data_IF_158587563042
#
_entry.id   IF_158587563042
#
_cell.length_a   1.000
_cell.length_b   1.000
_cell.length_c   1.000
_cell.angle_alpha   90.00
_cell.angle_beta   90.00
_cell.angle_gamma   90.00
#
_symmetry.space_group_name_H-M   'P 1'
#
loop_
_entity.id
_entity.type
_entity.pdbx_description
1 polymer ?
#
# COMPACT_ATOMS: atom_id res chain seq x y z
N UNK A 1 3.25 -6.40 66.53
CA UNK A 1 2.53 -5.48 65.54
C UNK A 1 2.45 -5.58 63.94
N UNK A 2 2.25 -6.22 63.07
CA UNK A 2 2.24 -6.52 61.87
C UNK A 2 2.20 -5.40 61.17
N UNK A 3 3.27 -4.63 60.52
CA UNK A 3 2.68 -3.68 59.32
C UNK A 3 3.06 -3.93 58.13
N UNK A 4 2.28 -4.98 57.19
CA UNK A 4 2.27 -5.40 55.64
C UNK A 4 2.30 -4.15 55.16
N UNK A 5 3.29 -3.44 54.54
CA UNK A 5 3.41 -2.63 53.24
C UNK A 5 3.01 -3.59 51.96
N UNK A 6 1.95 -3.28 51.26
CA UNK A 6 1.51 -4.12 50.14
C UNK A 6 1.94 -3.01 49.17
N UNK A 7 2.89 -3.66 48.49
CA UNK A 7 3.44 -2.67 47.00
C UNK A 7 2.25 -3.22 46.20
N UNK A 8 1.38 -2.21 45.85
CA UNK A 8 0.94 -1.97 44.48
C UNK A 8 1.51 -1.94 43.18
N UNK A 9 2.03 -3.07 42.79
CA UNK A 9 2.48 -2.63 41.74
C UNK A 9 1.21 -2.84 40.62
N UNK A 10 1.50 -1.33 40.07
CA UNK A 10 0.79 -0.38 39.09
C UNK A 10 1.05 -1.55 38.03
N UNK A 11 0.05 -2.38 37.21
CA UNK A 11 0.31 -2.86 36.26
C UNK A 11 -0.10 -1.57 34.81
N UNK A 12 0.79 -1.17 34.44
CA UNK A 12 0.65 0.18 33.56
C UNK A 12 0.59 -0.75 32.21
N UNK A 13 -0.65 -0.94 31.50
CA UNK A 13 -1.26 -2.09 30.23
C UNK A 13 -0.44 -0.88 29.54
N UNK A 14 0.70 -1.19 29.14
CA UNK A 14 0.70 -0.37 27.72
C UNK A 14 0.70 -1.01 26.46
N UNK A 15 -0.85 -0.45 26.34
CA UNK A 15 -1.36 -0.46 24.91
C UNK A 15 -0.61 -0.35 23.53
N UNK A 16 0.29 -1.56 23.79
CA UNK A 16 0.50 -1.46 21.89
C UNK A 16 -0.40 -1.57 20.93
N UNK A 17 -0.87 -0.74 20.53
CA UNK A 17 -2.10 -0.20 19.44
C UNK A 17 -1.38 -1.15 18.36
N UNK A 18 -2.45 -2.39 18.19
CA UNK A 18 -1.87 -3.61 17.13
C UNK A 18 -2.04 -2.77 15.98
N UNK A 19 -0.73 -2.87 15.22
CA UNK A 19 -0.60 -2.13 13.86
C UNK A 19 -1.42 -3.19 12.92
N UNK A 20 -2.50 -2.41 12.60
CA UNK A 20 -3.51 -3.99 11.60
C UNK A 20 -2.48 -3.36 10.49
N UNK A 21 -2.31 -4.85 9.75
CA UNK A 21 -1.79 -5.12 8.57
C UNK A 21 -2.81 -4.50 7.74
N UNK A 22 -2.78 -3.61 6.53
CA UNK A 22 -3.26 -3.47 5.49
C UNK A 22 -3.87 -4.38 5.02
N UNK A 23 -5.47 -4.75 4.60
CA UNK A 23 -6.23 -5.68 4.37
C UNK A 23 -7.20 -5.53 2.71
N UNK A 24 -7.33 -7.16 2.31
CA UNK A 24 -8.07 -6.95 1.13
C UNK A 24 -9.18 -7.41 1.45
N UNK A 25 -10.40 -7.56 1.25
CA UNK A 25 -11.49 -8.38 1.48
C UNK A 25 -12.00 -8.67 -0.19
N UNK A 26 -12.49 -9.58 -0.52
CA UNK A 26 -12.77 -10.32 -1.62
C UNK A 26 -14.46 -11.05 -1.46
N UNK A 27 -15.21 -10.75 -2.16
CA UNK A 27 -16.77 -10.92 -2.85
C UNK A 27 -16.32 -10.89 -4.18
N UNK A 28 -16.88 -12.10 -4.48
CA UNK A 28 -16.93 -12.82 -5.87
C UNK A 28 -15.81 -12.39 -6.79
N UNK A 29 -15.82 -11.30 -7.83
CA UNK A 29 -14.66 -10.43 -8.74
C UNK A 29 -14.32 -9.64 -7.81
N UNK A 30 -14.83 -8.90 -7.21
CA UNK A 30 -14.78 -7.48 -6.17
C UNK A 30 -13.70 -7.63 -5.06
N UNK A 31 -12.75 -6.52 -5.21
CA UNK A 31 -11.48 -7.03 -3.69
C UNK A 31 -12.12 -5.50 -3.51
N UNK A 32 -11.99 -5.35 -2.31
CA UNK A 32 -12.02 -3.90 -1.65
C UNK A 32 -10.51 -3.82 -0.98
N UNK A 33 -9.92 -2.81 -0.52
CA UNK A 33 -8.66 -2.92 0.30
C UNK A 33 -9.08 -1.99 1.26
N UNK A 34 -9.05 -2.24 2.21
CA UNK A 34 -8.43 -1.97 3.59
C UNK A 34 -7.13 -1.06 4.13
N UNK A 35 -6.80 -0.16 4.23
CA UNK A 35 -5.22 0.35 4.63
C UNK A 35 -5.50 -0.20 6.21
N UNK A 36 -4.16 -0.09 6.33
CA UNK A 36 -3.53 -0.88 8.08
C UNK A 36 -3.27 0.66 8.89
N UNK A 37 -3.29 1.70 8.14
CA UNK A 37 -3.12 2.70 8.99
C UNK A 37 -1.83 3.47 8.76
N UNK A 38 -1.27 4.51 9.67
CA UNK A 38 0.08 4.74 9.28
C UNK A 38 1.15 4.47 9.61
N UNK A 39 2.24 3.98 8.49
CA UNK A 39 2.93 3.04 9.17
C UNK A 39 3.15 2.01 8.49
N UNK A 40 1.91 1.45 8.05
CA UNK A 40 2.06 -0.05 7.95
C UNK A 40 1.86 -0.09 6.21
N UNK A 41 2.78 -1.21 5.70
CA UNK A 41 3.11 -1.42 4.04
C UNK A 41 1.61 -2.08 3.74
N UNK A 42 0.62 -1.29 2.78
CA UNK A 42 -0.18 -1.71 2.51
C UNK A 42 -0.01 -2.80 1.07
N UNK A 43 1.33 -2.23 0.32
CA UNK A 43 1.48 -3.10 -0.72
C UNK A 43 1.36 -4.38 -1.01
N UNK A 44 1.35 -5.20 -0.43
CA UNK A 44 1.32 -6.97 -0.13
C UNK A 44 -0.17 -6.70 -0.66
N UNK A 45 -0.99 -5.99 0.37
CA UNK A 45 -2.98 -6.41 0.01
C UNK A 45 -3.25 -5.89 -1.54
N UNK A 46 -2.59 -4.85 -1.41
CA UNK A 46 -2.43 -3.92 -2.85
C UNK A 46 -2.36 -5.39 -4.12
N UNK A 47 -1.40 -6.05 -4.25
CA UNK A 47 -0.75 -6.64 -5.14
C UNK A 47 -1.78 -8.10 -5.22
N UNK A 48 -2.26 -8.80 -3.67
CA UNK A 48 -3.12 -9.86 -3.65
C UNK A 48 -4.33 -9.14 -4.04
N UNK A 49 -5.02 -8.02 -4.11
CA UNK A 49 -5.96 -7.68 -5.00
C UNK A 49 -5.58 -7.57 -6.17
N UNK A 50 -5.13 -6.83 -6.71
CA UNK A 50 -4.97 -7.46 -8.26
C UNK A 50 -4.41 -8.85 -8.51
N UNK A 51 -4.10 -9.98 -8.06
CA UNK A 51 -3.75 -10.73 -8.28
C UNK A 51 -5.23 -11.89 -8.53
N UNK A 52 -6.45 -11.32 -7.34
CA UNK A 52 -7.31 -12.23 -7.28
C UNK A 52 -8.01 -11.78 -7.57
N UNK A 53 -8.13 -10.35 -8.13
CA UNK A 53 -9.73 -9.82 -8.95
C UNK A 53 -9.38 -9.03 -10.16
N UNK A 54 -7.69 -9.19 -10.83
CA UNK A 54 -7.34 -8.65 -11.89
C UNK A 54 -7.87 -8.95 -13.74
N UNK A 55 -8.78 -10.22 -13.33
CA UNK A 55 -9.54 -10.77 -14.60
C UNK A 55 -10.77 -10.68 -14.28
N UNK A 56 -11.68 -10.00 -15.28
CA UNK A 56 -13.21 -9.44 -15.25
C UNK A 56 -13.21 -9.38 -14.38
N UNK A 57 -12.81 -8.58 -13.35
CA UNK A 57 -13.04 -8.28 -11.82
C UNK A 57 -13.18 -6.75 -11.55
N UNK A 58 -13.05 -6.36 -10.42
CA UNK A 58 -13.22 -4.65 -9.75
C UNK A 58 -12.69 -4.70 -8.29
N UNK A 59 -11.25 -3.98 -8.35
CA UNK A 59 -10.49 -3.29 -7.12
C UNK A 59 -10.85 -2.00 -6.69
N UNK A 60 -11.07 -2.06 -5.47
CA UNK A 60 -11.37 -0.50 -5.01
C UNK A 60 -10.40 -0.10 -3.97
N UNK A 61 -10.10 0.90 -3.78
CA UNK A 61 -9.22 1.40 -2.98
C UNK A 61 -10.36 2.54 -2.23
N UNK A 62 -10.80 2.69 -1.35
CA UNK A 62 -11.85 3.24 -0.39
C UNK A 62 -11.02 4.50 0.00
N UNK A 63 -11.88 5.41 0.36
CA UNK A 63 -11.17 7.32 0.52
C UNK A 63 -10.44 7.02 1.67
N UNK A 64 -8.54 6.57 1.10
CA UNK A 64 -8.09 6.62 2.54
C UNK A 64 -6.72 6.72 2.26
N UNK A 65 -5.35 6.66 2.76
CA UNK A 65 -3.98 7.02 2.31
C UNK A 65 -3.59 5.58 3.01
N UNK A 66 -3.24 4.92 1.67
CA UNK A 66 -2.56 3.73 1.43
C UNK A 66 -1.04 3.98 1.66
N UNK A 67 -0.04 3.26 2.29
CA UNK A 67 1.56 3.39 2.36
C UNK A 67 2.24 2.16 1.52
N UNK A 68 2.78 2.41 0.49
CA UNK A 68 2.88 1.42 -0.24
C UNK A 68 4.97 1.21 -0.32
N UNK A 69 5.63 0.66 0.60
CA UNK A 69 6.88 0.74 1.18
C UNK A 69 7.52 -0.82 -0.19
N UNK A 70 6.73 -0.71 -1.22
CA UNK A 70 7.67 -2.20 -2.07
C UNK A 70 7.52 -2.01 -3.41
N UNK A 71 7.92 -2.23 -3.94
CA UNK A 71 7.42 -2.53 -5.85
C UNK A 71 5.73 -3.36 -6.08
N UNK A 72 5.66 -2.77 -6.78
CA UNK A 72 4.25 -3.15 -7.29
C UNK A 72 4.59 -3.43 -8.97
N UNK A 73 4.18 -4.92 -9.16
CA UNK A 73 4.33 -5.08 -10.80
C UNK A 73 2.50 -5.95 -10.55
N UNK A 74 1.11 -4.91 -11.27
CA UNK A 74 -0.07 -5.55 -11.49
C UNK A 74 -0.06 -5.35 -12.71
N UNK A 75 0.68 -5.77 -13.61
CA UNK A 75 0.55 -6.08 -14.71
C UNK A 75 -0.20 -7.42 -15.78
N UNK A 76 -0.57 -7.47 -16.50
CA UNK A 76 -1.97 -8.62 -16.85
C UNK A 76 -3.04 -8.84 -16.54
N UNK A 77 -3.51 -7.77 -16.04
CA UNK A 77 -5.05 -7.20 -16.19
C UNK A 77 -6.00 -7.62 -17.06
N UNK A 78 -7.03 -8.15 -17.04
CA UNK A 78 -7.82 -8.99 -18.16
C UNK A 78 -9.65 -7.90 -17.86
N UNK A 79 -10.06 -7.37 -18.66
CA UNK A 79 -11.16 -6.87 -18.32
C UNK A 79 -11.66 -6.49 -16.75
N UNK A 80 -10.91 -5.68 -16.15
CA UNK A 80 -10.62 -5.15 -14.82
C UNK A 80 -11.28 -3.61 -14.51
N UNK A 81 -11.68 -3.58 -13.96
CA UNK A 81 -11.85 -2.15 -13.09
C UNK A 81 -11.14 -1.48 -11.93
N UNK A 82 -10.33 -0.24 -12.09
CA UNK A 82 -9.70 0.14 -10.42
C UNK A 82 -10.23 1.30 -10.34
N UNK A 83 -10.77 1.13 -9.07
CA UNK A 83 -11.04 2.52 -8.77
C UNK A 83 -10.21 2.87 -7.23
N UNK A 84 -9.80 4.16 -7.74
CA UNK A 84 -8.48 5.01 -7.03
C UNK A 84 -9.70 5.93 -6.03
N UNK A 85 -10.32 6.08 -4.92
CA UNK A 85 -10.65 6.95 -4.31
C UNK A 85 -9.84 7.44 -3.01
N UNK A 86 -8.78 6.93 -3.08
CA UNK A 86 -7.87 7.34 -1.86
C UNK A 86 -6.61 7.86 -2.29
N UNK A 87 -5.77 7.60 -1.44
CA UNK A 87 -3.78 8.16 -1.71
C UNK A 87 -3.00 7.30 -1.63
N UNK A 88 -2.87 6.75 -2.85
CA UNK A 88 -1.32 5.42 -2.71
C UNK A 88 -0.33 6.53 -2.53
N UNK A 89 0.33 6.24 -1.72
CA UNK A 89 1.36 7.22 -1.03
C UNK A 89 3.19 6.24 -0.70
N UNK A 90 4.10 6.46 -1.77
CA UNK A 90 5.11 5.86 -2.46
C UNK A 90 5.93 6.24 -0.82
N UNK A 91 6.42 4.86 0.09
CA UNK A 91 7.61 5.66 0.76
C UNK A 91 9.16 6.14 0.61
N UNK A 92 9.47 7.11 1.07
CA UNK A 92 10.72 7.67 1.04
C UNK A 92 12.02 7.06 1.31
N UNK A 93 12.04 5.42 1.48
CA UNK A 93 12.98 4.61 1.54
C UNK A 93 13.96 4.73 0.36
N UNK A 94 14.64 5.38 -0.08
CA UNK A 94 16.03 5.94 -0.98
C UNK A 94 16.46 4.73 -1.00
N UNK A 95 17.32 3.82 -0.01
CA UNK A 95 18.15 3.05 -0.50
C UNK A 95 17.24 1.40 -0.74
N UNK A 96 16.10 1.43 -0.73
CA UNK A 96 15.54 0.67 -1.04
C UNK A 96 14.98 0.58 -2.47
N UNK A 97 13.75 1.79 -2.95
CA UNK A 97 13.89 1.79 -4.21
C UNK A 97 15.20 1.64 -5.53
N UNK A 98 16.46 2.24 -5.04
CA UNK A 98 17.67 2.33 -5.94
C UNK A 98 18.03 0.68 -5.81
N UNK A 99 17.40 0.07 -5.15
CA UNK A 99 17.97 -1.42 -5.08
C UNK A 99 16.62 -2.45 -5.62
N UNK A 100 15.78 -2.21 -5.86
CA UNK A 100 14.55 -2.88 -5.99
C UNK A 100 13.46 -2.30 -7.11
N UNK A 101 13.39 -1.12 -7.78
CA UNK A 101 12.72 0.02 -8.93
C UNK A 101 12.72 -1.13 -10.05
N UNK A 102 11.64 -0.90 -10.61
CA UNK A 102 11.17 -1.82 -12.02
C UNK A 102 12.04 -0.86 -12.97
N UNK A 103 13.17 -2.08 -13.68
CA UNK A 103 13.96 -1.23 -14.78
C UNK A 103 12.58 -0.82 -16.14
N UNK A 104 12.66 0.03 -16.69
CA UNK A 104 11.96 0.55 -17.96
C UNK A 104 12.40 0.23 -18.93
N UNK A 105 13.89 -0.77 -19.45
CA UNK A 105 14.90 -0.82 -20.27
C UNK A 105 15.03 0.24 -20.83
N UNK A 106 14.70 1.36 -21.04
CA UNK A 106 15.31 2.86 -21.64
C UNK A 106 15.96 4.10 -20.73
N UNK A 107 16.35 4.77 -20.81
CA UNK A 107 17.69 6.38 -20.52
C UNK A 107 17.70 5.41 -19.19
N UNK A 108 18.43 4.38 -18.72
CA UNK A 108 18.41 4.15 -17.29
C UNK A 108 17.09 4.54 -16.39
N UNK A 109 15.93 4.41 -16.71
CA UNK A 109 15.28 4.77 -15.86
C UNK A 109 13.86 3.71 -15.49
N UNK A 110 13.75 3.88 -14.06
CA UNK A 110 13.07 3.11 -13.16
C UNK A 110 11.74 3.11 -12.90
N UNK A 111 10.59 2.33 -12.84
CA UNK A 111 9.75 2.73 -12.02
C UNK A 111 9.13 1.87 -10.61
N UNK A 112 7.99 2.95 -9.99
CA UNK A 112 7.54 2.17 -8.68
C UNK A 112 7.06 0.84 -8.64
N UNK A 113 5.77 1.51 -9.71
CA UNK A 113 5.41 0.53 -9.64
C UNK A 113 4.97 0.34 -11.46
N UNK A 114 4.27 -0.79 -12.02
CA UNK A 114 3.66 -0.82 -13.47
C UNK A 114 2.14 -1.28 -13.22
N UNK A 115 1.52 -0.54 -13.85
CA UNK A 115 0.46 -1.37 -14.02
C UNK A 115 -0.04 -1.07 -15.77
N UNK A 116 -0.98 -2.45 -15.94
CA UNK A 116 -1.11 -2.75 -17.00
C UNK A 116 -1.86 -3.33 -17.71
N UNK A 117 -2.59 -4.18 -18.87
CA UNK A 117 -3.57 -5.23 -18.62
C UNK A 117 -4.56 -4.72 -20.47
N UNK A 118 -5.25 -5.82 -20.30
CA UNK A 118 -6.11 -5.52 -21.84
C UNK A 118 -7.76 -5.20 -21.31
N UNK A 119 -8.57 -3.97 -21.94
CA UNK A 119 -9.58 -3.33 -21.11
C UNK A 119 -9.86 -3.45 -19.72
N UNK A 120 -8.61 -2.04 -19.51
CA UNK A 120 -8.66 -2.30 -17.83
C UNK A 120 -9.17 -0.78 -18.00
N UNK A 121 -9.62 -0.55 -16.93
CA UNK A 121 -9.85 1.15 -16.65
C UNK A 121 -9.65 1.17 -15.58
N UNK A 122 -9.07 2.68 -15.59
CA UNK A 122 -8.77 3.07 -13.94
C UNK A 122 -9.24 4.36 -13.50
N UNK A 123 -10.06 4.85 -12.63
CA UNK A 123 -11.02 5.48 -12.17
C UNK A 123 -10.33 6.25 -10.84
N UNK A 124 -10.15 7.80 -10.92
CA UNK A 124 -9.57 8.55 -9.64
C UNK A 124 -10.82 9.39 -9.30
N UNK A 125 -12.05 9.08 -9.77
CA UNK A 125 -13.54 10.17 -9.16
C UNK A 125 -13.37 12.12 -9.20
N UNK A 126 -11.78 12.47 -9.40
CA UNK A 126 -11.83 13.53 -9.90
C UNK A 126 -10.92 14.10 -8.05
N UNK A 127 -10.61 12.45 -7.20
CA UNK A 127 -9.82 13.43 -5.90
C UNK A 127 -9.02 11.78 -5.64
N UNK A 128 -8.74 10.71 -6.25
CA UNK A 128 -7.96 9.86 -5.93
C UNK A 128 -6.50 10.25 -6.67
N UNK A 129 -5.83 9.96 -5.45
CA UNK A 129 -4.16 10.17 -5.58
C UNK A 129 -3.04 9.38 -5.60
N UNK A 130 -2.61 9.81 -6.65
CA UNK A 130 -1.00 8.74 -6.64
C UNK A 130 0.04 9.64 -6.41
N UNK A 131 0.56 9.47 -5.13
CA UNK A 131 1.57 10.60 -4.71
C UNK A 131 3.19 9.15 -4.42
N UNK A 132 3.77 9.53 -5.52
CA UNK A 132 5.30 8.85 -5.67
C UNK A 132 6.35 9.92 -5.01
N UNK A 133 6.16 10.81 -3.80
CA UNK A 133 7.69 11.44 -3.09
C UNK A 133 8.55 11.17 -4.08
N UNK A 134 8.31 11.68 -5.43
CA UNK A 134 9.85 11.41 -6.49
C UNK A 134 10.38 12.68 -6.19
N UNK A 135 10.16 13.78 -5.41
CA UNK A 135 11.19 15.03 -4.92
C UNK A 135 12.01 14.45 -4.08
N UNK A 136 12.30 13.12 -3.16
CA UNK A 136 12.68 13.03 -2.40
C UNK A 136 14.00 11.70 -3.29
N UNK A 137 13.11 11.14 -4.35
CA UNK A 137 14.36 10.26 -4.86
C UNK A 137 15.04 11.56 -6.26
N UNK A 138 14.48 12.51 -6.63
CA UNK A 138 15.30 13.31 -7.53
C UNK A 138 16.54 14.17 -6.94
N UNK A 139 16.56 13.89 -5.45
CA UNK A 139 17.73 14.85 -4.70
C UNK A 139 18.64 14.13 -3.99
N UNK A 140 19.09 13.03 -4.90
CA UNK A 140 19.76 12.00 -4.41
C UNK A 140 21.48 12.45 -5.40
N UNK A 141 22.44 13.11 -4.97
CA UNK A 141 23.73 13.15 -5.55
C UNK A 141 24.32 11.45 -5.47
N UNK A 142 24.69 11.51 -7.06
CA UNK A 142 25.38 10.28 -6.93
C UNK A 142 27.08 10.36 -6.11
#
# INVERSE_FOLDING_TARGET
MLVTRLLQCSLAASFWGLATAGRMSRNGSKCVITPGGEGVDDSQAIIDAFDQCGHNGHIEFQNATYHIERVMNTTDLFNCTVDIKGTLLWGTDIQYWLSNSLPLGYQNQSSAWFLGGTNLRVRGFGYGTINGNGQASQCYPY
#
